data_IF_890564006567
#
_entry.id   IF_890564006567
#
_cell.length_a   1.000
_cell.length_b   1.000
_cell.length_c   1.000
_cell.angle_alpha   90.00
_cell.angle_beta   90.00
_cell.angle_gamma   90.00
#
_symmetry.space_group_name_H-M   'P 1'
#
loop_
_entity.id
_entity.type
_entity.pdbx_description
1 polymer ?
#
# COMPACT_ATOMS: atom_id res chain seq x y z
N UNK A 1 -5.77 -9.28 46.08
CA UNK A 1 -4.92 -9.41 45.21
C UNK A 1 -4.80 -9.22 43.84
N UNK A 2 -4.25 -7.98 43.55
CA UNK A 2 -4.93 -7.41 41.90
C UNK A 2 -4.07 -8.14 40.63
N UNK A 3 -4.66 -8.58 39.81
CA UNK A 3 -3.73 -9.00 38.51
C UNK A 3 -4.00 -7.72 38.16
N UNK A 4 -2.53 -7.07 37.58
CA UNK A 4 -2.53 -6.06 36.98
C UNK A 4 -1.37 -5.75 36.74
N UNK A 5 -0.64 -6.97 35.72
CA UNK A 5 0.66 -6.58 34.70
C UNK A 5 0.76 -7.91 34.34
N UNK A 6 0.56 -7.91 32.78
CA UNK A 6 0.92 -8.47 31.58
C UNK A 6 0.34 -8.03 30.20
N UNK A 7 0.21 -6.61 30.84
CA UNK A 7 0.26 -6.08 29.26
C UNK A 7 1.55 -5.90 29.06
N UNK A 8 1.67 -7.13 27.64
CA UNK A 8 3.34 -6.90 27.30
C UNK A 8 4.06 -5.19 26.77
N UNK A 9 4.95 -5.04 26.66
CA UNK A 9 5.68 -3.84 26.84
C UNK A 9 5.82 -3.20 25.48
N UNK A 10 5.64 -2.04 25.29
CA UNK A 10 5.58 -1.34 23.98
C UNK A 10 6.15 -1.61 23.16
N UNK A 11 7.37 -2.30 23.54
CA UNK A 11 8.15 -3.03 22.41
C UNK A 11 7.73 -4.33 21.85
N UNK A 12 6.51 -4.63 22.58
CA UNK A 12 6.14 -6.16 22.25
C UNK A 12 5.03 -6.31 21.48
N UNK A 13 4.62 -4.89 21.75
CA UNK A 13 3.14 -5.03 20.49
C UNK A 13 3.36 -4.69 19.30
N UNK A 14 4.73 -3.91 19.35
CA UNK A 14 5.21 -3.57 18.00
C UNK A 14 5.83 -4.68 17.38
N UNK A 15 6.39 -4.97 18.00
CA UNK A 15 7.35 -6.87 16.92
C UNK A 15 5.80 -7.68 16.98
N UNK A 16 4.89 -7.50 17.82
CA UNK A 16 3.40 -8.22 17.33
C UNK A 16 2.73 -7.86 16.28
N UNK A 17 2.74 -6.69 16.06
CA UNK A 17 2.06 -5.85 15.19
C UNK A 17 2.88 -6.07 13.63
N UNK A 18 3.95 -6.26 13.87
CA UNK A 18 5.04 -5.75 12.80
C UNK A 18 5.08 -7.85 12.53
N UNK A 19 4.64 -9.11 12.91
CA UNK A 19 4.77 -9.92 12.63
C UNK A 19 3.15 -10.29 12.14
N UNK A 20 2.69 -10.51 12.87
CA UNK A 20 0.71 -10.33 12.22
C UNK A 20 0.90 -9.69 10.82
N UNK A 21 1.54 -8.28 10.73
CA UNK A 21 1.84 -7.27 9.31
C UNK A 21 3.02 -8.06 8.20
N UNK A 22 3.61 -9.28 8.67
CA UNK A 22 4.93 -9.75 7.94
C UNK A 22 3.78 -10.92 6.93
N UNK A 23 3.12 -11.97 8.06
CA UNK A 23 2.36 -13.03 8.36
C UNK A 23 1.40 -13.04 6.99
N UNK A 24 0.56 -11.92 7.04
CA UNK A 24 -0.30 -11.53 5.93
C UNK A 24 -0.10 -10.78 4.50
N UNK A 25 1.33 -10.67 4.98
CA UNK A 25 2.14 -10.05 3.56
C UNK A 25 3.10 -11.58 3.01
N UNK A 26 2.88 -12.54 4.13
CA UNK A 26 3.73 -13.67 3.02
C UNK A 26 2.84 -14.70 2.78
N UNK A 27 1.42 -14.92 2.63
CA UNK A 27 0.47 -15.39 2.37
C UNK A 27 0.09 -14.33 0.88
N UNK A 28 0.56 -12.80 0.38
CA UNK A 28 0.82 -12.38 -0.66
C UNK A 28 1.22 -12.56 -1.16
N UNK A 29 1.90 -13.32 -2.53
CA UNK A 29 3.01 -13.68 -3.25
C UNK A 29 3.17 -12.31 -3.70
N UNK A 30 4.74 -12.01 -2.88
CA UNK A 30 5.22 -10.38 -3.32
C UNK A 30 5.72 -10.66 -4.72
N UNK A 31 5.51 -10.29 -5.46
CA UNK A 31 6.01 -10.31 -7.51
C UNK A 31 7.14 -9.45 -7.00
N UNK A 32 8.23 -10.03 -7.67
CA UNK A 32 9.67 -9.19 -7.36
C UNK A 32 9.44 -7.82 -8.73
N UNK A 33 9.73 -6.38 -8.12
CA UNK A 33 9.81 -5.59 -9.06
C UNK A 33 10.40 -5.56 -9.95
N UNK A 34 10.87 -6.48 -10.35
CA UNK A 34 11.48 -6.91 -11.84
C UNK A 34 10.44 -8.05 -12.68
N UNK A 35 9.97 -8.80 -11.86
CA UNK A 35 8.90 -9.56 -12.94
C UNK A 35 7.87 -8.78 -13.48
N UNK A 36 7.64 -7.67 -12.69
CA UNK A 36 6.46 -7.01 -12.76
C UNK A 36 6.88 -6.24 -13.95
N UNK A 37 8.21 -5.38 -13.62
CA UNK A 37 8.30 -4.48 -14.99
C UNK A 37 8.76 -5.54 -16.78
N UNK A 38 9.22 -6.90 -15.99
CA UNK A 38 9.34 -7.72 -17.80
C UNK A 38 7.93 -8.13 -18.11
N UNK A 39 6.42 -8.04 -17.32
CA UNK A 39 5.48 -8.63 -17.68
C UNK A 39 4.88 -7.76 -17.83
N UNK A 40 4.71 -6.56 -17.66
CA UNK A 40 4.47 -5.04 -18.19
C UNK A 40 5.23 -4.63 -19.12
N UNK A 41 6.25 -4.88 -19.68
CA UNK A 41 7.16 -4.40 -20.66
C UNK A 41 7.47 -3.14 -19.96
N UNK A 42 7.51 -2.69 -18.39
CA UNK A 42 7.81 -1.35 -18.32
C UNK A 42 9.58 -1.05 -18.74
N UNK A 43 9.98 -0.19 -19.12
CA UNK A 43 11.57 0.09 -19.29
C UNK A 43 12.42 -0.35 -17.82
N UNK A 44 13.44 -1.04 -18.26
CA UNK A 44 14.32 -1.38 -16.74
C UNK A 44 15.00 -0.01 -16.73
N UNK A 45 14.69 1.24 -16.82
CA UNK A 45 15.13 2.15 -16.44
C UNK A 45 14.01 3.33 -15.70
N UNK A 46 12.87 2.41 -15.97
CA UNK A 46 11.97 3.14 -15.28
C UNK A 46 11.89 3.75 -13.69
N UNK A 47 12.17 4.68 -13.14
CA UNK A 47 11.84 4.67 -11.73
C UNK A 47 10.63 3.75 -10.72
N UNK A 48 10.47 3.13 -9.95
CA UNK A 48 9.54 2.80 -8.95
C UNK A 48 9.38 3.88 -8.16
N UNK A 49 8.10 4.84 -8.14
CA UNK A 49 7.67 6.05 -7.08
C UNK A 49 7.26 5.57 -5.97
N UNK A 50 6.44 4.06 -5.68
CA UNK A 50 6.44 3.75 -4.62
C UNK A 50 4.96 3.09 -4.82
N UNK A 51 4.35 2.56 -3.50
CA UNK A 51 2.85 2.46 -3.38
C UNK A 51 1.37 2.86 -3.97
N UNK A 52 0.42 2.50 -4.37
CA UNK A 52 -0.75 3.58 -4.09
C UNK A 52 -1.77 2.63 -4.17
N UNK A 53 -2.64 3.53 -3.74
CA UNK A 53 -4.12 2.91 -3.84
C UNK A 53 -5.16 3.03 -4.78
N UNK A 54 -5.39 1.60 -5.50
CA UNK A 54 -6.13 1.93 -6.78
C UNK A 54 -8.01 1.53 -6.24
N UNK A 55 -8.99 2.30 -7.04
CA UNK A 55 -10.38 1.85 -7.07
C UNK A 55 -9.82 1.10 -8.42
N UNK A 56 -9.91 0.01 -9.08
CA UNK A 56 -10.64 -0.31 -10.27
C UNK A 56 -11.65 -0.04 -11.00
N UNK A 57 -12.73 -0.14 -10.32
CA UNK A 57 -13.91 -0.14 -10.61
C UNK A 57 -14.43 1.10 -11.01
N UNK A 58 -13.55 2.37 -10.50
CA UNK A 58 -14.01 3.83 -11.47
C UNK A 58 -12.45 4.83 -11.72
N UNK A 59 -11.63 3.75 -11.86
CA UNK A 59 -10.29 4.65 -12.41
C UNK A 59 -9.49 4.96 -11.28
N UNK A 60 -9.64 5.54 -10.18
CA UNK A 60 -9.08 6.59 -9.76
C UNK A 60 -8.48 6.02 -8.54
N UNK A 61 -7.53 7.14 -7.60
CA UNK A 61 -6.55 6.80 -7.27
C UNK A 61 -6.37 7.53 -5.95
N UNK A 62 -6.10 6.77 -4.51
CA UNK A 62 -6.03 8.03 -3.47
C UNK A 62 -5.48 9.04 -3.42
N UNK A 63 -5.66 9.98 -3.60
CA UNK A 63 -4.92 11.65 -3.52
C UNK A 63 -4.82 11.41 -1.98
N UNK A 64 -5.46 11.61 -1.30
CA UNK A 64 -5.17 11.84 0.58
C UNK A 64 -6.68 10.97 1.35
N UNK A 65 -5.76 10.90 2.57
CA UNK A 65 -6.48 10.25 3.97
C UNK A 65 -6.20 10.95 5.27
N UNK A 66 -7.42 11.45 5.39
CA UNK A 66 -7.30 12.31 6.60
C UNK A 66 -8.20 11.50 7.70
N UNK A 67 -7.14 10.98 9.03
CA UNK A 67 -8.37 10.21 9.89
C UNK A 67 -8.48 10.96 11.02
N UNK A 68 -9.36 11.02 11.78
CA UNK A 68 -9.87 12.17 12.63
C UNK A 68 -10.45 11.02 14.05
N UNK A 69 -10.45 11.53 14.89
CA UNK A 69 -11.09 10.33 15.80
C UNK A 69 -12.33 9.73 15.86
N UNK A 70 -13.43 10.96 15.01
CA UNK A 70 -14.96 10.68 14.43
C UNK A 70 -15.29 10.47 13.22
N UNK A 71 -13.82 10.49 12.21
CA UNK A 71 -13.98 10.56 10.94
C UNK A 71 -13.21 10.05 10.26
N UNK A 72 -12.88 9.34 8.89
CA UNK A 72 -12.14 9.12 8.18
C UNK A 72 -12.61 9.39 6.73
N UNK A 73 -11.58 10.48 6.22
CA UNK A 73 -12.33 11.10 4.65
C UNK A 73 -10.91 10.90 4.06
N UNK A 74 -11.33 10.09 2.40
CA UNK A 74 -10.79 9.38 1.41
C UNK A 74 -11.01 10.62 0.33
N UNK A 75 -9.76 11.75 0.03
CA UNK A 75 -9.60 12.14 -1.24
C UNK A 75 -9.33 11.30 -2.17
N UNK A 76 -10.09 10.82 -3.74
CA UNK A 76 -9.55 10.59 -5.05
C UNK A 76 -9.33 10.97 -6.02
N UNK A 77 -8.24 10.64 -6.75
CA UNK A 77 -8.16 11.36 -8.46
C UNK A 77 -8.01 10.53 -9.55
N UNK A 78 -8.25 10.81 -11.13
CA UNK A 78 -8.37 10.08 -11.77
C UNK A 78 -6.21 9.75 -12.14
N UNK A 79 -5.48 11.15 -11.83
CA UNK A 79 -4.07 11.08 -12.24
C UNK A 79 -3.09 10.17 -11.29
N UNK A 80 -2.65 9.07 -11.26
CA UNK A 80 -1.89 8.14 -10.59
C UNK A 80 -0.35 8.67 -10.13
N UNK A 81 0.00 10.23 -11.46
CA UNK A 81 1.02 10.75 -10.82
C UNK A 81 0.73 11.78 -10.09
N UNK A 82 -0.49 12.28 -9.17
CA UNK A 82 -0.67 12.36 -8.28
C UNK A 82 -1.28 11.88 -6.96
N UNK A 83 -1.27 10.62 -6.91
CA UNK A 83 -1.85 9.66 -6.17
C UNK A 83 -0.90 9.94 -5.06
N UNK A 84 -1.68 9.58 -3.58
CA UNK A 84 -0.91 9.46 -1.92
C UNK A 84 0.62 8.51 -2.48
N UNK A 85 1.63 8.63 -2.67
CA UNK A 85 2.55 7.45 -2.75
C UNK A 85 3.01 6.81 -0.87
N UNK A 86 3.22 5.46 -1.11
CA UNK A 86 3.98 4.85 -0.06
C UNK A 86 5.00 4.64 -0.02
N UNK A 87 6.00 4.49 0.44
CA UNK A 87 7.44 3.87 0.48
C UNK A 87 7.30 2.61 0.77
N UNK A 88 6.15 2.16 1.87
CA UNK A 88 6.10 1.21 2.05
C UNK A 88 4.56 0.26 1.81
N UNK A 89 4.50 -0.75 1.24
CA UNK A 89 2.93 -1.50 1.09
C UNK A 89 2.20 -1.77 1.56
N UNK A 90 2.67 -2.23 3.13
CA UNK A 90 1.48 -2.06 3.98
C UNK A 90 0.94 -0.92 4.50
N UNK A 91 1.91 -0.12 4.35
CA UNK A 91 1.09 1.20 4.62
C UNK A 91 -0.22 1.96 3.46
N UNK A 92 0.27 1.26 2.48
CA UNK A 92 -0.40 1.88 0.90
C UNK A 92 -2.01 0.38 1.65
N UNK A 93 -1.54 -0.45 2.09
CA UNK A 93 -3.10 -1.61 2.37
C UNK A 93 -3.69 -1.30 3.15
N UNK A 94 -2.88 -0.78 4.81
CA UNK A 94 -3.81 -0.11 5.59
C UNK A 94 -4.90 0.87 5.18
N UNK A 95 -4.32 2.00 4.74
CA UNK A 95 -5.01 3.04 4.03
C UNK A 95 -5.81 2.32 3.12
N UNK A 96 -6.28 1.37 2.48
CA UNK A 96 -6.58 0.26 1.07
C UNK A 96 -8.21 -0.32 1.87
N UNK A 97 -9.30 -0.06 1.59
CA UNK A 97 -10.31 -1.01 2.01
C UNK A 97 -10.26 -2.35 1.16
N UNK A 98 -10.60 -3.43 1.69
CA UNK A 98 -10.65 -4.72 1.65
C UNK A 98 -12.19 -5.32 0.53
N UNK A 99 -11.42 -5.68 -0.16
CA UNK A 99 -12.92 -6.09 -1.45
C UNK A 99 -13.17 -5.17 -2.29
N UNK A 100 -12.35 -3.58 -2.47
CA UNK A 100 -12.90 -2.72 -3.22
C UNK A 100 -11.54 -1.80 -3.70
N UNK A 101 -10.34 -1.60 -3.04
CA UNK A 101 -9.59 -0.98 -3.24
C UNK A 101 -8.35 -2.16 -3.73
N UNK A 102 -7.15 -1.31 -4.45
CA UNK A 102 -6.22 -2.57 -4.64
C UNK A 102 -5.09 -1.60 -4.21
N UNK A 103 -4.19 -2.16 -3.82
CA UNK A 103 -2.51 -2.12 -4.11
C UNK A 103 -1.54 -2.09 -5.35
N UNK A 104 -0.99 -1.23 -5.80
CA UNK A 104 -0.67 -1.17 -6.96
C UNK A 104 0.56 -0.63 -7.12
N UNK A 105 1.92 -0.63 -7.43
CA UNK A 105 2.86 -0.07 -7.61
C UNK A 105 2.85 0.72 -9.40
N UNK A 106 3.67 1.95 -8.84
CA UNK A 106 3.50 3.25 -9.22
C UNK A 106 5.26 3.33 -10.16
N UNK A 107 5.08 3.33 -11.30
CA UNK A 107 5.80 3.29 -12.04
C UNK A 107 6.09 4.83 -13.05
N UNK A 108 7.11 5.59 -13.25
CA UNK A 108 7.12 6.63 -14.00
C UNK A 108 7.85 6.26 -15.20
N UNK A 109 7.42 6.40 -16.46
CA UNK A 109 8.15 6.09 -17.70
C UNK A 109 8.30 7.39 -18.40
N UNK A 110 9.31 8.08 -19.57
CA UNK A 110 9.23 9.03 -19.90
C UNK A 110 8.05 9.96 -20.66
N UNK A 111 6.89 9.12 -20.85
CA UNK A 111 6.23 9.48 -21.43
C UNK A 111 4.46 9.87 -20.84
N UNK A 112 4.47 8.71 -19.53
CA UNK A 112 3.24 8.46 -18.93
C UNK A 112 3.70 7.70 -17.60
N UNK A 113 2.65 7.83 -16.68
CA UNK A 113 2.65 6.83 -15.60
C UNK A 113 2.46 5.08 -15.75
N UNK A 114 2.76 4.28 -14.97
CA UNK A 114 1.85 3.19 -15.49
C UNK A 114 1.88 2.45 -13.87
N UNK A 115 0.96 1.68 -13.70
CA UNK A 115 0.45 1.28 -12.51
C UNK A 115 0.53 -0.30 -12.70
N UNK A 116 0.90 -0.86 -11.54
CA UNK A 116 0.81 -2.61 -11.78
C UNK A 116 0.68 -3.12 -10.25
N UNK A 117 -0.37 -4.22 -10.24
CA UNK A 117 -0.69 -4.98 -9.07
C UNK A 117 -0.05 -5.57 -8.81
N UNK A 118 0.81 -5.51 -7.53
CA UNK A 118 1.93 -6.18 -6.96
C UNK A 118 1.53 -7.05 -5.90
N UNK A 119 0.48 -7.63 -5.17
CA UNK A 119 -0.03 -8.92 -4.35
C UNK A 119 -1.43 -9.76 -5.63
#
# INVERSE_FOLDING_TARGET
>A
MGQARNRGSREERIEQAKLKRQEAFQGLEKRSLDDIRQEFGIPAGSPFLGYVVHIPESDEFLLDLNETADSINRLWCKSPGRAKRFDDPMAAYDAARPGRDLVVGLFETPDQFFVAEVF
#
